data_IF_697707914619
#
_entry.id   IF_697707914619
#
_cell.length_a   1.000
_cell.length_b   1.000
_cell.length_c   1.000
_cell.angle_alpha   90.00
_cell.angle_beta   90.00
_cell.angle_gamma   90.00
#
_symmetry.space_group_name_H-M   'P 1'
#
loop_
_entity.id
_entity.type
_entity.pdbx_description
1 polymer ?
#
# COMPACT_ATOMS: atom_id res chain seq x y z
N UNK A 1 9.84 -3.43 -15.30
CA UNK A 1 8.64 -4.35 -14.26
C UNK A 1 7.86 -3.16 -13.09
N UNK A 2 6.48 -2.61 -13.68
CA UNK A 2 5.88 -1.48 -12.61
C UNK A 2 5.13 -2.33 -11.57
N UNK A 3 6.21 -2.73 -10.23
CA UNK A 3 5.86 -3.42 -8.88
C UNK A 3 4.76 -2.61 -8.32
N UNK A 4 5.54 -1.14 -7.96
CA UNK A 4 5.50 -0.19 -7.16
C UNK A 4 4.36 0.85 -7.67
N UNK A 5 4.45 1.28 -9.00
CA UNK A 5 3.83 2.32 -9.82
C UNK A 5 2.50 1.96 -10.65
N UNK A 6 1.41 2.82 -10.19
CA UNK A 6 0.31 2.33 -11.08
C UNK A 6 0.03 3.39 -12.29
N UNK A 7 -0.62 3.63 -13.35
CA UNK A 7 -1.10 4.59 -14.31
C UNK A 7 -2.74 4.74 -13.86
N UNK A 8 -2.70 6.13 -14.35
CA UNK A 8 -4.05 6.77 -14.24
C UNK A 8 -5.11 6.45 -15.06
N UNK A 9 -6.00 5.82 -14.50
CA UNK A 9 -7.23 5.47 -15.89
C UNK A 9 -8.28 6.16 -16.88
N UNK A 10 -7.61 7.63 -16.33
CA UNK A 10 -8.21 8.29 -16.82
C UNK A 10 -7.61 9.30 -17.84
N UNK A 11 -6.56 9.64 -17.03
CA UNK A 11 -5.31 10.32 -18.30
C UNK A 11 -4.42 9.35 -19.17
N UNK A 12 -4.23 8.61 -18.19
CA UNK A 12 -3.07 7.15 -19.19
C UNK A 12 -2.04 7.70 -17.88
N UNK A 13 -1.71 8.83 -17.66
CA UNK A 13 -0.29 8.96 -16.92
C UNK A 13 0.60 7.66 -16.00
N UNK A 14 1.42 7.91 -16.87
CA UNK A 14 2.54 6.79 -16.28
C UNK A 14 3.02 7.02 -15.05
N UNK A 15 3.52 5.93 -14.11
CA UNK A 15 4.69 6.19 -13.04
C UNK A 15 3.79 6.52 -11.75
N UNK A 16 2.78 6.57 -11.40
CA UNK A 16 2.33 7.68 -10.23
C UNK A 16 2.70 6.04 -8.79
N UNK A 17 2.78 6.88 -7.83
CA UNK A 17 2.70 5.81 -6.79
C UNK A 17 1.99 6.42 -5.71
N UNK A 18 1.34 5.81 -5.11
CA UNK A 18 0.77 5.91 -3.61
C UNK A 18 2.01 6.39 -2.38
N UNK A 19 1.56 7.46 -1.45
CA UNK A 19 2.73 7.61 -0.45
C UNK A 19 2.85 6.68 0.41
N UNK A 20 4.34 6.59 0.80
CA UNK A 20 5.02 5.49 1.77
C UNK A 20 3.78 5.13 2.79
N UNK A 21 3.11 6.52 3.58
CA UNK A 21 2.97 6.89 4.79
C UNK A 21 1.01 6.21 4.56
N UNK A 22 0.52 6.20 3.43
CA UNK A 22 -0.58 5.48 3.16
C UNK A 22 -0.74 4.11 2.94
N UNK A 23 0.34 3.10 3.24
CA UNK A 23 0.71 1.62 3.03
C UNK A 23 -0.40 0.93 3.58
N UNK A 24 -0.58 1.43 5.27
CA UNK A 24 -1.00 1.09 6.19
C UNK A 24 -2.66 0.97 5.85
N UNK A 25 -2.86 2.07 5.59
CA UNK A 25 -4.45 2.74 5.00
C UNK A 25 -5.18 1.48 4.35
N UNK A 26 -6.55 0.80 4.80
CA UNK A 26 -6.92 0.11 3.79
C UNK A 26 -7.37 0.84 2.49
N UNK A 27 -7.42 2.34 2.38
CA UNK A 27 -7.54 3.12 1.17
C UNK A 27 -6.71 4.02 0.86
N UNK A 28 -5.88 3.79 0.31
CA UNK A 28 -4.72 4.85 -0.10
C UNK A 28 -5.37 5.51 -1.01
N UNK A 29 -5.20 7.26 -1.11
CA UNK A 29 -5.35 8.00 -1.74
C UNK A 29 -4.54 8.97 -2.37
N UNK A 30 -4.45 9.55 -3.62
CA UNK A 30 -3.31 10.50 -3.88
C UNK A 30 -4.01 11.18 -5.71
N UNK A 31 -3.74 12.27 -5.36
CA UNK A 31 -4.02 13.02 -7.03
C UNK A 31 -2.94 12.52 -7.68
N UNK A 32 -4.02 12.70 -9.00
CA UNK A 32 -2.97 12.50 -9.68
C UNK A 32 -2.49 13.46 -10.40
N UNK A 33 -0.97 13.51 -10.68
CA UNK A 33 0.12 14.57 -11.28
C UNK A 33 -0.23 15.24 -12.23
N UNK A 34 -1.28 15.03 -12.93
CA UNK A 34 -1.26 15.31 -14.30
C UNK A 34 -3.06 16.09 -14.58
N UNK A 35 -3.73 15.26 -14.26
CA UNK A 35 -5.55 15.32 -14.33
C UNK A 35 -5.85 16.24 -12.81
N UNK A 36 -4.52 15.82 -11.74
CA UNK A 36 -5.57 16.13 -10.58
C UNK A 36 -6.59 15.53 -9.89
N UNK A 37 -7.05 14.54 -10.34
CA UNK A 37 -8.28 13.64 -9.74
C UNK A 37 -7.67 12.74 -8.71
N UNK A 38 -8.89 13.13 -7.74
CA UNK A 38 -7.89 11.79 -6.63
C UNK A 38 -8.50 10.77 -6.88
N UNK A 39 -7.81 9.57 -6.86
CA UNK A 39 -7.39 7.97 -7.11
C UNK A 39 -7.45 7.49 -5.96
N UNK A 40 -7.72 6.31 -5.72
CA UNK A 40 -8.40 5.29 -4.38
C UNK A 40 -7.76 4.17 -4.98
N UNK A 41 -6.57 3.09 -4.55
CA UNK A 41 -6.58 1.97 -4.11
C UNK A 41 -8.13 1.74 -3.64
N UNK A 42 -8.44 0.41 -4.25
CA UNK A 42 -9.93 -0.51 -3.88
C UNK A 42 -9.23 -2.13 -3.76
N UNK A 43 -8.36 -2.44 -2.72
CA UNK A 43 -8.15 -3.56 -2.55
C UNK A 43 -9.11 -4.23 -1.98
N UNK A 44 -9.58 -5.54 -2.67
CA UNK A 44 -9.89 -7.04 -1.59
C UNK A 44 -9.44 -6.71 -0.60
N UNK A 45 -10.94 -6.76 0.67
CA UNK A 45 -11.19 -7.10 1.49
C UNK A 45 -10.02 -7.78 1.95
N UNK A 46 -10.46 -8.97 1.72
CA UNK A 46 -9.11 -10.41 2.17
C UNK A 46 -7.75 -9.84 1.87
N UNK A 47 -7.67 -9.41 0.80
CA UNK A 47 -5.98 -9.50 0.89
C UNK A 47 -5.17 -8.07 2.04
N UNK A 48 -6.30 -7.04 2.33
CA UNK A 48 -6.04 -6.04 3.66
C UNK A 48 -5.83 -7.13 4.64
N UNK A 49 -6.71 -7.78 4.87
CA UNK A 49 -6.72 -8.73 6.15
C UNK A 49 -5.61 -9.56 5.98
N UNK A 50 -5.37 -10.35 4.82
CA UNK A 50 -3.74 -10.70 4.84
C UNK A 50 -2.91 -10.19 5.06
N UNK A 51 -2.91 -8.79 4.73
CA UNK A 51 -1.38 -8.08 5.01
C UNK A 51 -1.22 -7.68 6.25
N UNK A 52 -2.49 -7.59 7.00
CA UNK A 52 -2.57 -7.05 8.35
C UNK A 52 -1.99 -8.22 9.33
N UNK A 53 -2.41 -9.18 9.27
CA UNK A 53 -1.62 -10.63 9.66
C UNK A 53 -0.19 -10.69 9.56
N UNK A 54 -0.21 -10.89 8.30
CA UNK A 54 1.60 -10.74 8.15
C UNK A 54 2.43 -9.96 8.60
N UNK A 55 1.70 -8.60 8.73
CA UNK A 55 2.21 -7.21 8.92
C UNK A 55 2.64 -7.47 10.90
N UNK A 56 1.25 -7.84 10.99
CA UNK A 56 1.50 -8.83 12.75
C UNK A 56 2.59 -9.74 13.42
N UNK A 57 2.67 -10.71 12.39
CA UNK A 57 3.72 -11.65 12.53
C UNK A 57 5.12 -11.46 12.59
N UNK A 58 5.15 -10.43 11.75
CA UNK A 58 6.57 -9.37 10.97
C UNK A 58 7.16 -8.76 12.64
N UNK A 59 5.72 -8.10 13.05
CA UNK A 59 5.98 -7.04 14.09
C UNK A 59 6.21 -8.05 15.63
N UNK A 60 5.56 -9.31 15.56
CA UNK A 60 5.83 -10.17 16.99
C UNK A 60 7.24 -10.47 16.79
N UNK A 61 7.76 -11.33 15.50
CA UNK A 61 9.09 -12.15 15.31
C UNK A 61 10.43 -10.73 15.00
N UNK A 62 9.85 -9.79 15.26
CA UNK A 62 10.66 -8.07 15.21
C UNK A 62 11.25 -8.06 16.75
N UNK A 63 9.61 -8.02 17.20
CA UNK A 63 10.02 -7.71 18.86
C UNK A 63 10.54 -8.40 19.74
N UNK A 64 9.90 -9.41 19.75
CA UNK A 64 10.95 -11.16 19.97
C UNK A 64 12.25 -10.74 19.93
N UNK A 65 13.42 -10.53 18.30
CA UNK A 65 14.36 -10.33 18.09
C UNK A 65 15.10 -9.23 18.46
N UNK A 66 13.86 -8.19 18.66
CA UNK A 66 14.74 -7.15 19.26
C UNK A 66 15.12 -6.93 20.92
N UNK A 67 14.52 -7.95 21.89
CA UNK A 67 14.49 -8.08 22.95
C UNK A 67 15.58 -9.03 23.13
N UNK A 68 16.01 -9.99 22.33
CA UNK A 68 17.12 -10.96 21.94
C UNK A 68 18.41 -10.20 22.07
N UNK A 69 18.26 -9.28 21.06
CA UNK A 69 19.43 -8.15 20.43
C UNK A 69 19.72 -7.55 21.98
N UNK A 70 19.24 -6.97 22.48
CA UNK A 70 18.89 -6.17 23.47
C UNK A 70 19.92 -6.64 24.74
N UNK A 71 19.14 -7.80 25.19
CA UNK A 71 20.07 -8.61 26.39
C UNK A 71 21.09 -8.46 25.92
N UNK A 72 21.49 -8.93 24.92
CA UNK A 72 22.72 -9.62 24.41
C UNK A 72 23.71 -8.20 24.30
N UNK A 73 22.84 -7.04 24.37
CA UNK A 73 23.82 -5.63 24.20
C UNK A 73 23.97 -5.62 22.79
N UNK A 74 23.95 -5.88 21.77
CA UNK A 74 23.94 -6.16 20.53
C UNK A 74 23.32 -4.63 19.36
N UNK A 75 24.04 -3.60 20.34
CA UNK A 75 23.36 -2.62 19.06
C UNK A 75 23.19 -2.50 18.09
N UNK A 76 24.01 -2.69 17.08
CA UNK A 76 24.31 -2.96 15.64
C UNK A 76 23.00 -3.54 15.07
N UNK A 77 23.05 -4.15 15.34
CA UNK A 77 21.76 -5.80 15.41
C UNK A 77 20.15 -5.18 15.87
N UNK A 78 20.10 -4.16 16.80
CA UNK A 78 18.35 -3.64 17.21
C UNK A 78 18.48 -3.13 15.68
N UNK A 79 19.42 -2.34 15.18
CA UNK A 79 18.98 -1.02 14.23
C UNK A 79 18.98 -2.01 12.84
N UNK A 80 19.37 -3.12 12.73
CA UNK A 80 19.39 -3.82 11.33
C UNK A 80 17.92 -4.48 11.72
N UNK A 81 17.47 -4.91 12.91
CA UNK A 81 16.04 -5.81 12.86
C UNK A 81 15.25 -5.00 12.69
N UNK A 82 15.42 -3.47 12.75
CA UNK A 82 14.53 -2.56 13.31
C UNK A 82 14.68 -1.93 11.45
N UNK A 83 15.49 -2.30 10.68
CA UNK A 83 15.53 -1.71 9.13
C UNK A 83 14.63 -2.81 8.59
N UNK A 84 14.75 -3.49 8.79
CA UNK A 84 14.62 -4.97 7.96
C UNK A 84 13.19 -5.44 8.52
N UNK A 85 12.39 -5.42 9.80
CA UNK A 85 10.94 -5.35 10.01
C UNK A 85 10.25 -3.91 9.22
N UNK A 86 10.82 -2.80 9.02
CA UNK A 86 10.54 -1.70 8.05
C UNK A 86 10.06 -2.22 7.24
N UNK A 87 11.08 -2.24 6.46
CA UNK A 87 10.93 -3.08 4.60
C UNK A 87 10.22 -3.87 4.61
N UNK A 88 9.99 -4.95 5.19
CA UNK A 88 9.09 -6.17 5.18
C UNK A 88 7.61 -5.72 5.48
N UNK A 89 7.21 -4.60 5.92
CA UNK A 89 6.30 -4.45 6.16
C UNK A 89 5.81 -3.42 4.77
N UNK A 90 6.95 -2.54 4.83
CA UNK A 90 6.66 -1.61 3.84
C UNK A 90 5.92 -2.19 2.29
N UNK A 91 7.07 -2.97 2.06
CA UNK A 91 7.04 -3.11 0.40
C UNK A 91 5.74 -4.18 0.37
N UNK A 92 5.61 -5.31 0.67
CA UNK A 92 3.83 -5.89 0.50
C UNK A 92 3.15 -4.76 0.60
N UNK A 93 2.94 -3.87 1.20
CA UNK A 93 1.85 -2.87 1.34
C UNK A 93 2.05 -1.74 0.34
N UNK A 94 3.16 -1.18 -0.30
CA UNK A 94 3.17 -0.49 -1.65
C UNK A 94 3.17 -1.84 -3.00
N UNK A 95 3.50 -3.08 -2.96
CA UNK A 95 3.10 -3.85 -3.68
C UNK A 95 1.43 -4.11 -4.24
N UNK A 96 0.65 -3.94 -2.75
CA UNK A 96 -0.79 -4.52 -2.64
C UNK A 96 -1.38 -3.21 -3.30
N UNK A 97 -0.93 -2.07 -2.91
CA UNK A 97 -1.73 -0.61 -3.59
C UNK A 97 -1.34 -0.51 -5.13
N UNK A 98 -0.14 -0.66 -5.68
CA UNK A 98 0.29 -0.92 -6.89
C UNK A 98 -0.45 -1.70 -7.71
N UNK A 99 -1.23 -2.96 -7.27
CA UNK A 99 -1.83 -4.18 -7.86
C UNK A 99 -3.19 -3.93 -7.80
N UNK A 100 -3.76 -3.50 -6.96
CA UNK A 100 -4.73 -3.45 -6.86
C UNK A 100 -5.77 -2.42 -7.53
N UNK A 101 -7.14 -2.68 -7.44
CA UNK A 101 -7.73 -1.67 -8.90
C UNK A 101 -7.75 -0.34 -8.42
N UNK A 102 -7.53 0.55 -8.98
CA UNK A 102 -7.41 1.84 -8.52
C UNK A 102 -8.98 2.50 -9.40
N UNK A 103 -9.67 3.27 -8.10
CA UNK A 103 -10.92 3.87 -8.65
C UNK A 103 -10.84 5.01 -8.49
N UNK A 104 -11.59 5.50 -8.59
CA UNK A 104 -11.99 7.31 -8.34
C UNK A 104 -12.33 7.55 -6.84
N UNK A 105 -12.01 8.19 -6.20
CA UNK A 105 -12.29 8.23 -4.73
C UNK A 105 -13.35 8.73 -4.51
N UNK A 106 -13.84 10.10 -5.42
CA UNK A 106 -15.09 10.64 -5.58
C UNK A 106 -16.08 10.14 -6.43
N UNK A 107 -17.20 9.52 -6.55
CA UNK A 107 -18.31 9.27 -7.57
C UNK A 107 -18.17 10.17 -8.81
N UNK A 108 -17.85 9.57 -9.81
CA UNK A 108 -18.30 10.29 -11.30
C UNK A 108 -19.80 11.39 -10.81
N UNK A 109 -19.48 12.78 -10.91
CA UNK A 109 -20.80 13.47 -11.07
C UNK A 109 -21.85 13.25 -11.83
N UNK A 110 -20.88 13.28 -13.33
CA UNK A 110 -21.93 12.68 -14.63
C UNK A 110 -22.16 10.89 -15.12
N UNK A 111 -21.89 9.88 -13.39
CA UNK A 111 -21.84 9.14 -13.54
C UNK A 111 -23.27 8.55 -13.66
N UNK A 112 -23.80 8.44 -14.72
CA UNK A 112 -25.72 8.20 -15.84
C UNK A 112 -25.99 6.52 -15.48
N UNK A 113 -26.48 5.91 -14.66
CA UNK A 113 -26.84 4.73 -14.24
C UNK A 113 -27.53 4.40 -15.22
N UNK A 114 -27.79 5.02 -16.60
CA UNK A 114 -28.66 4.60 -17.82
C UNK A 114 -26.71 3.90 -18.94
N UNK A 115 -25.77 4.40 -18.43
CA UNK A 115 -24.52 3.92 -19.15
C UNK A 115 -23.97 2.49 -18.49
N UNK A 116 -24.72 1.42 -18.71
CA UNK A 116 -23.77 0.56 -18.10
C UNK A 116 -23.08 -0.14 -19.56
N UNK A 117 -21.67 -0.34 -19.41
CA UNK A 117 -21.18 -1.10 -21.01
C UNK A 117 -21.49 -2.23 -21.04
N UNK A 118 -22.21 -3.11 -20.44
CA UNK A 118 -22.63 -4.46 -20.38
C UNK A 118 -23.67 -4.89 -20.39
N UNK A 119 -24.81 -4.20 -20.47
CA UNK A 119 -26.21 -4.69 -20.12
C UNK A 119 -26.54 -5.78 -21.45
#
# INVERSE_FOLDING_TARGET
>A
MRLVTFTCPLCGAHRQRFPMRTAWKSRAQVSCRDCGIVVCSNPPRGTHLLYLLYAEVITLLASLALVVAYVLNAWAWLGAIWLVAMVLCWFPGAIRHARSPIVRAVRDPNYSYARRPNA
#
